data_IF_919161741932
#
_entry.id   IF_919161741932
#
_cell.length_a   1.000
_cell.length_b   1.000
_cell.length_c   1.000
_cell.angle_alpha   90.00
_cell.angle_beta   90.00
_cell.angle_gamma   90.00
#
_symmetry.space_group_name_H-M   'P 1'
#
loop_
_entity.id
_entity.type
_entity.pdbx_description
1 polymer ?
#
# COMPACT_ATOMS: atom_id res chain seq x y z
N UNK A 1 -18.29 3.70 18.15
CA UNK A 1 -17.22 4.51 18.43
C UNK A 1 -16.57 3.27 18.10
N UNK A 2 -15.65 3.86 16.79
CA UNK A 2 -14.55 2.61 16.16
C UNK A 2 -13.58 3.38 16.43
N UNK A 3 -12.69 2.80 17.54
CA UNK A 3 -11.52 3.08 18.19
C UNK A 3 -10.47 2.40 17.20
N UNK A 4 -9.58 3.02 16.79
CA UNK A 4 -8.53 3.03 16.11
C UNK A 4 -7.46 1.19 16.73
N UNK A 5 -6.90 0.54 15.94
CA UNK A 5 -5.95 -0.18 16.63
C UNK A 5 -4.93 0.21 17.88
N UNK A 6 -4.37 0.92 17.73
CA UNK A 6 -3.29 2.25 18.51
C UNK A 6 -4.15 2.65 19.75
N UNK A 7 -5.57 2.63 19.52
CA UNK A 7 -6.12 3.20 20.65
C UNK A 7 -6.60 2.43 21.65
N UNK A 8 -7.28 0.82 20.77
CA UNK A 8 -7.79 -0.01 21.50
C UNK A 8 -6.43 -0.67 22.08
N UNK A 9 -5.43 -0.86 21.79
CA UNK A 9 -4.04 -1.68 22.52
C UNK A 9 -3.68 -0.48 23.80
N UNK A 10 -3.47 0.76 23.57
CA UNK A 10 -3.55 1.57 24.49
C UNK A 10 -4.69 1.34 25.82
N UNK A 11 -6.28 1.05 25.49
CA UNK A 11 -6.88 0.62 26.71
C UNK A 11 -6.65 -0.65 27.44
N UNK A 12 -6.59 -1.80 26.31
CA UNK A 12 -6.05 -2.85 26.87
C UNK A 12 -4.25 -2.87 27.96
N UNK A 13 -3.59 -2.04 27.54
CA UNK A 13 -2.60 -1.73 28.95
C UNK A 13 -3.24 -1.35 29.75
N UNK A 14 -4.01 -0.60 30.17
CA UNK A 14 -5.06 0.06 31.20
C UNK A 14 -5.79 -0.91 31.73
N UNK A 15 -6.42 -1.67 31.02
CA UNK A 15 -7.42 -2.38 31.15
C UNK A 15 -6.85 -3.77 32.36
N UNK A 16 -7.67 -4.35 33.33
CA UNK A 16 -7.62 -5.63 34.22
C UNK A 16 -8.52 -6.38 34.35
N UNK A 17 -8.44 -7.54 34.35
CA UNK A 17 -9.49 -8.32 35.05
C UNK A 17 -10.30 -8.55 33.50
N UNK A 18 -11.76 -8.76 33.96
CA UNK A 18 -13.16 -8.89 33.03
C UNK A 18 -13.01 -8.07 31.94
N UNK A 19 -12.53 -6.74 31.87
CA UNK A 19 -12.72 -5.55 31.12
C UNK A 19 -11.69 -5.87 30.26
N UNK A 20 -10.24 -5.81 30.12
CA UNK A 20 -9.07 -6.60 29.67
C UNK A 20 -9.47 -7.31 28.78
N UNK A 21 -10.46 -8.96 28.94
CA UNK A 21 -10.77 -9.93 28.45
C UNK A 21 -11.49 -9.88 27.11
N UNK A 22 -12.68 -8.95 27.56
CA UNK A 22 -13.63 -7.93 26.54
C UNK A 22 -12.86 -7.28 25.71
N UNK A 23 -12.06 -6.37 26.30
CA UNK A 23 -11.65 -5.76 24.68
C UNK A 23 -10.88 -6.51 24.42
N UNK A 24 -10.20 -7.29 24.66
CA UNK A 24 -8.97 -8.70 23.90
C UNK A 24 -10.15 -9.43 22.67
N UNK A 25 -10.91 -9.73 23.04
CA UNK A 25 -11.95 -10.71 22.30
C UNK A 25 -12.53 -9.74 21.49
N UNK A 26 -12.66 -8.16 21.68
CA UNK A 26 -13.49 -6.83 20.36
C UNK A 26 -12.58 -6.72 19.53
N UNK A 27 -11.20 -6.96 19.68
CA UNK A 27 -10.00 -6.68 18.87
C UNK A 27 -10.10 -7.90 18.03
N UNK A 28 -9.96 -8.96 18.42
CA UNK A 28 -10.23 -10.11 17.67
C UNK A 28 -10.62 -10.63 16.88
N UNK A 29 -12.30 -10.47 17.43
CA UNK A 29 -13.59 -10.82 16.80
C UNK A 29 -13.74 -9.26 15.02
N UNK A 30 -12.91 -8.43 15.71
CA UNK A 30 -13.00 -7.16 14.81
C UNK A 30 -11.97 -7.21 13.31
N UNK A 31 -10.93 -7.94 14.01
CA UNK A 31 -9.82 -8.62 12.92
C UNK A 31 -10.27 -9.42 12.38
N UNK A 32 -10.96 -10.48 12.89
CA UNK A 32 -11.48 -11.55 12.10
C UNK A 32 -12.42 -11.39 11.18
N UNK A 33 -13.51 -10.60 11.38
CA UNK A 33 -14.40 -9.92 10.69
C UNK A 33 -13.71 -9.06 9.43
N UNK A 34 -12.80 -8.10 9.70
CA UNK A 34 -12.16 -7.48 8.89
C UNK A 34 -11.43 -8.02 7.54
N UNK A 35 -10.59 -9.67 8.21
CA UNK A 35 -10.11 -10.62 7.23
C UNK A 35 -11.27 -11.53 6.66
N UNK A 36 -12.14 -11.80 7.19
CA UNK A 36 -13.58 -12.20 6.74
C UNK A 36 -13.91 -11.27 5.23
N UNK A 37 -14.15 -10.13 5.46
CA UNK A 37 -14.63 -9.18 4.47
C UNK A 37 -13.82 -9.20 3.48
N UNK A 38 -12.26 -9.08 3.68
CA UNK A 38 -11.44 -9.03 2.74
C UNK A 38 -11.06 -10.13 2.07
N UNK A 39 -11.42 -11.30 2.41
CA UNK A 39 -11.68 -12.82 1.55
C UNK A 39 -12.56 -13.01 0.90
N UNK A 40 -13.76 -12.67 1.70
CA UNK A 40 -15.13 -12.36 0.73
C UNK A 40 -15.22 -11.30 -1.06
N UNK A 41 -14.64 -10.26 -0.02
CA UNK A 41 -14.75 -8.59 -1.23
C UNK A 41 -13.96 -9.45 -2.42
N UNK A 42 -12.24 -9.56 -2.16
CA UNK A 42 -11.37 -10.21 -3.10
C UNK A 42 -11.65 -11.03 -3.54
N UNK A 43 -12.61 -11.97 -3.63
CA UNK A 43 -12.91 -13.53 -4.24
C UNK A 43 -13.95 -13.29 -4.52
N UNK A 44 -14.82 -12.16 -4.75
CA UNK A 44 -16.62 -11.75 -5.45
C UNK A 44 -15.69 -10.91 -6.49
N UNK A 45 -14.92 -9.74 -5.97
CA UNK A 45 -14.21 -9.37 -7.69
C UNK A 45 -13.43 -10.31 -8.23
N UNK A 46 -12.81 -10.82 -7.77
CA UNK A 46 -11.73 -11.60 -8.36
C UNK A 46 -12.90 -13.06 -9.64
N UNK A 47 -13.99 -13.41 -8.87
CA UNK A 47 -14.84 -13.86 -9.63
C UNK A 47 -15.83 -13.20 -10.80
N UNK A 48 -15.91 -12.17 -10.32
CA UNK A 48 -16.66 -11.08 -11.23
C UNK A 48 -15.62 -10.39 -12.87
N UNK A 49 -14.20 -10.33 -12.43
CA UNK A 49 -13.58 -9.43 -13.08
C UNK A 49 -12.27 -10.59 -13.68
N UNK A 50 -12.49 -11.24 -13.29
CA UNK A 50 -11.13 -12.38 -13.44
C UNK A 50 -9.97 -12.25 -12.66
N UNK A 51 -9.18 -13.79 -12.87
CA UNK A 51 -8.27 -13.91 -11.75
C UNK A 51 -7.03 -13.04 -11.86
N UNK A 52 -6.65 -12.22 -13.32
CA UNK A 52 -5.77 -11.55 -13.40
C UNK A 52 -6.04 -9.99 -13.08
N UNK A 53 -7.06 -10.19 -12.37
CA UNK A 53 -7.63 -8.47 -12.09
C UNK A 53 -7.67 -8.62 -10.40
N UNK A 54 -7.25 -9.79 -9.65
CA UNK A 54 -7.22 -9.75 -8.24
C UNK A 54 -6.23 -8.87 -7.34
N UNK A 55 -5.02 -8.25 -8.18
CA UNK A 55 -4.82 -6.98 -7.55
C UNK A 55 -5.07 -5.94 -7.81
N UNK A 56 -6.01 -5.43 -8.41
CA UNK A 56 -7.33 -3.95 -8.06
C UNK A 56 -8.01 -4.94 -7.27
N UNK A 57 -8.38 -5.43 -7.51
CA UNK A 57 -9.60 -6.12 -6.22
C UNK A 57 -8.77 -6.10 -4.34
N UNK A 58 -7.38 -6.36 -4.56
CA UNK A 58 -7.17 -5.97 -3.17
C UNK A 58 -6.30 -4.26 -3.02
N UNK A 59 -6.01 -3.40 -4.24
CA UNK A 59 -6.32 -2.04 -4.31
C UNK A 59 -6.86 -1.56 -3.24
N UNK A 60 -8.56 -2.31 -4.21
CA UNK A 60 -10.00 -1.26 -3.94
C UNK A 60 -10.42 -1.43 -2.91
N UNK A 61 -9.83 -2.76 -2.22
CA UNK A 61 -10.43 -2.93 -0.74
C UNK A 61 -9.29 -2.36 0.19
N UNK A 62 -8.03 -2.16 -0.07
CA UNK A 62 -7.35 -1.15 1.09
C UNK A 62 -8.01 0.22 0.62
N UNK A 63 -8.06 0.72 -0.04
CA UNK A 63 -8.58 1.82 -0.25
C UNK A 63 -10.08 1.69 -0.02
N UNK A 64 -11.25 1.30 0.21
CA UNK A 64 -12.07 1.40 0.84
C UNK A 64 -12.03 1.37 2.19
N UNK A 65 -11.27 0.95 3.39
CA UNK A 65 -11.10 0.31 4.05
C UNK A 65 -10.40 2.01 4.79
N UNK A 66 -9.78 2.22 4.18
CA UNK A 66 -8.93 3.64 4.38
C UNK A 66 -10.33 4.64 4.24
N UNK A 67 -11.01 5.14 3.28
CA UNK A 67 -11.88 6.25 3.10
C UNK A 67 -12.98 5.99 4.24
N UNK A 68 -13.15 5.49 5.03
CA UNK A 68 -13.75 4.98 6.28
C UNK A 68 -13.27 6.33 7.49
N UNK A 69 -11.85 6.65 7.12
CA UNK A 69 -10.89 7.08 8.60
C UNK A 69 -10.55 8.48 8.07
N UNK A 70 -10.21 8.28 6.54
CA UNK A 70 -9.39 9.54 6.02
C UNK A 70 -9.79 10.20 5.15
N UNK A 71 -9.51 11.51 4.90
CA UNK A 71 -10.23 12.60 3.59
C UNK A 71 -8.85 13.18 3.07
N UNK A 72 -9.08 13.76 2.12
CA UNK A 72 -7.99 14.56 1.18
C UNK A 72 -7.61 15.70 2.20
N UNK A 73 -8.17 16.50 3.29
CA UNK A 73 -8.04 17.42 3.56
C UNK A 73 -8.81 18.99 2.47
N UNK A 74 -9.18 18.97 1.96
CA UNK A 74 -10.06 19.68 1.03
C UNK A 74 -11.54 19.89 0.89
N UNK A 75 -12.22 20.37 0.19
CA UNK A 75 -13.88 20.40 0.37
C UNK A 75 -14.30 18.93 -0.54
N UNK A 76 -15.41 18.61 -0.22
CA UNK A 76 -15.66 17.23 -0.73
C UNK A 76 -15.90 16.95 -1.84
N UNK A 77 -16.79 17.79 -2.96
CA UNK A 77 -16.27 17.53 -4.23
C UNK A 77 -15.07 17.84 -5.07
N UNK A 78 -13.88 18.32 -4.50
CA UNK A 78 -12.80 18.40 -5.37
C UNK A 78 -12.15 17.09 -4.66
N UNK A 79 -12.33 16.64 -3.33
CA UNK A 79 -11.76 15.19 -2.68
C UNK A 79 -12.69 14.23 -4.07
N UNK A 80 -13.59 13.95 -4.14
CA UNK A 80 -14.46 13.10 -5.38
C UNK A 80 -14.07 13.20 -6.33
N UNK A 81 -13.91 14.50 -6.76
CA UNK A 81 -13.03 14.21 -8.22
C UNK A 81 -11.73 13.89 -8.27
N UNK A 82 -10.66 14.09 -7.27
CA UNK A 82 -9.20 14.15 -7.30
C UNK A 82 -8.93 12.39 -6.66
N UNK A 83 -10.06 11.93 -6.27
CA UNK A 83 -10.15 10.51 -6.09
C UNK A 83 -10.60 9.63 -7.59
N UNK A 84 -11.36 10.30 -8.25
CA UNK A 84 -11.58 9.30 -9.88
C UNK A 84 -10.29 9.78 -10.56
N UNK A 85 -9.63 11.28 -10.56
CA UNK A 85 -8.30 11.38 -11.21
C UNK A 85 -7.60 10.32 -10.50
N UNK A 86 -7.04 10.00 -8.98
CA UNK A 86 -6.38 8.85 -8.79
C UNK A 86 -6.92 7.69 -9.29
N UNK A 87 -7.83 6.87 -9.25
CA UNK A 87 -8.58 5.82 -9.59
C UNK A 87 -7.90 5.87 -11.79
N UNK A 88 -8.56 6.76 -12.26
CA UNK A 88 -7.67 7.01 -13.73
C UNK A 88 -6.53 6.31 -13.41
N UNK A 89 -5.73 7.48 -12.62
CA UNK A 89 -3.67 7.09 -12.96
C UNK A 89 -3.36 5.65 -12.18
N UNK A 90 -4.04 5.08 -11.23
CA UNK A 90 -3.84 3.68 -11.11
C UNK A 90 -4.24 2.89 -12.06
N UNK A 91 -5.00 2.80 -12.86
CA UNK A 91 -5.86 1.91 -14.25
C UNK A 91 -4.72 2.39 -15.08
N UNK A 92 -4.41 3.89 -15.81
CA UNK A 92 -3.87 4.12 -16.96
C UNK A 92 -2.03 3.68 -17.09
N UNK A 93 -2.24 4.51 -15.43
CA UNK A 93 -0.47 4.59 -15.74
C UNK A 93 0.28 3.11 -15.80
N UNK A 94 0.23 2.45 -15.12
CA UNK A 94 0.27 0.47 -15.21
C UNK A 94 -0.13 -0.06 -16.43
N UNK A 95 -0.94 0.47 -17.05
CA UNK A 95 -1.66 -0.24 -18.53
C UNK A 95 -0.67 0.73 -19.80
N UNK A 96 -0.20 1.73 -19.05
CA UNK A 96 1.20 2.31 -20.58
C UNK A 96 2.48 1.85 -20.37
N UNK A 97 2.58 1.26 -19.60
CA UNK A 97 3.61 1.18 -18.71
C UNK A 97 4.63 -0.15 -20.23
N UNK A 98 3.67 -1.18 -20.32
CA UNK A 98 4.15 -1.95 -21.38
C UNK A 98 4.26 -1.45 -22.73
N UNK A 99 4.28 -0.24 -22.76
CA UNK A 99 4.22 0.21 -24.26
C UNK A 99 5.19 1.08 -24.80
N UNK A 100 6.38 1.13 -23.87
CA UNK A 100 7.99 1.61 -24.07
C UNK A 100 8.39 0.99 -22.86
N UNK A 101 10.09 1.88 -23.28
CA UNK A 101 11.68 1.49 -22.83
C UNK A 101 11.24 2.27 -21.44
N UNK A 102 12.44 1.78 -20.46
CA UNK A 102 13.08 2.65 -19.35
C UNK A 102 12.65 3.71 -18.91
N UNK A 103 13.27 4.34 -20.10
CA UNK A 103 12.63 5.92 -20.20
C UNK A 103 11.44 6.60 -20.14
N UNK A 104 10.57 5.56 -20.51
CA UNK A 104 9.24 6.13 -20.67
C UNK A 104 8.78 5.64 -19.34
N UNK A 105 8.86 4.56 -18.54
CA UNK A 105 8.77 4.13 -17.40
C UNK A 105 9.21 5.26 -16.32
N UNK A 106 10.28 5.75 -16.63
CA UNK A 106 10.75 6.41 -15.56
C UNK A 106 9.64 7.88 -15.54
N UNK A 107 9.52 8.29 -16.67
CA UNK A 107 8.96 9.77 -17.08
C UNK A 107 7.36 9.47 -16.70
N UNK A 108 6.59 8.06 -16.76
CA UNK A 108 5.13 8.12 -16.13
C UNK A 108 5.51 7.74 -14.77
N UNK A 109 6.47 6.71 -14.30
CA UNK A 109 6.48 6.60 -12.96
C UNK A 109 6.67 8.05 -12.22
N UNK A 110 7.56 8.66 -12.47
CA UNK A 110 7.21 10.36 -12.03
C UNK A 110 6.38 10.97 -12.19
N UNK A 111 5.31 11.20 -13.37
CA UNK A 111 4.10 12.16 -13.45
C UNK A 111 3.16 11.25 -12.61
N UNK A 112 2.99 10.19 -12.81
CA UNK A 112 1.82 9.48 -11.80
C UNK A 112 2.21 9.14 -10.19
N UNK A 113 3.60 9.59 -10.02
CA UNK A 113 3.48 9.42 -8.43
C UNK A 113 3.42 10.71 -8.03
N UNK A 114 4.13 11.61 -9.06
CA UNK A 114 4.29 12.78 -8.51
C UNK A 114 2.73 13.93 -8.58
N UNK A 115 1.76 13.28 -9.33
CA UNK A 115 0.35 13.61 -9.29
C UNK A 115 -0.59 13.42 -8.33
N UNK A 116 -0.08 11.65 -8.04
CA UNK A 116 -0.77 10.71 -7.06
C UNK A 116 -0.49 11.50 -5.50
N UNK A 117 0.27 12.26 -5.39
CA UNK A 117 0.51 12.58 -3.90
C UNK A 117 0.41 13.93 -4.03
N UNK A 118 0.24 15.21 -4.99
CA UNK A 118 -0.05 15.94 -4.91
C UNK A 118 -1.59 15.96 -4.63
N UNK A 119 -2.79 15.28 -5.60
CA UNK A 119 -3.89 15.19 -5.36
C UNK A 119 -4.40 14.67 -4.07
N UNK A 120 -3.92 13.64 -3.41
CA UNK A 120 -4.40 12.87 -2.23
C UNK A 120 -3.10 12.88 -0.71
N UNK A 121 -2.42 13.70 -0.85
CA UNK A 121 -1.54 13.67 0.16
C UNK A 121 -0.70 15.21 0.53
N UNK A 122 -2.20 16.12 0.97
CA UNK A 122 -1.65 17.07 1.05
C UNK A 122 -1.68 17.83 2.41
N UNK A 123 -1.94 16.07 3.48
CA UNK A 123 -1.22 16.23 4.90
C UNK A 123 -0.53 14.83 4.84
N UNK A 124 0.59 15.08 5.01
CA UNK A 124 1.23 13.47 4.69
C UNK A 124 0.99 12.29 5.88
N UNK A 125 0.52 13.11 7.22
CA UNK A 125 0.44 12.75 8.65
C UNK A 125 -1.02 11.37 8.42
N UNK A 126 -1.77 11.80 7.59
CA UNK A 126 -3.17 11.18 7.09
C UNK A 126 -2.32 9.70 6.34
N UNK A 127 -1.46 9.67 5.78
CA UNK A 127 -1.07 8.45 5.22
C UNK A 127 -1.50 8.24 4.09
N UNK A 128 -2.47 8.83 3.80
CA UNK A 128 -2.91 8.51 2.24
C UNK A 128 -1.83 8.60 1.13
N UNK A 129 -0.76 8.51 0.99
CA UNK A 129 0.86 8.83 0.71
C UNK A 129 0.83 7.40 0.20
N UNK A 130 1.12 6.40 1.14
CA UNK A 130 1.74 5.51 1.59
C UNK A 130 0.61 4.37 0.34
N UNK A 131 -0.60 4.92 1.21
CA UNK A 131 -1.64 3.55 0.04
C UNK A 131 -2.24 3.91 -1.26
N UNK A 132 -1.83 5.34 -1.57
CA UNK A 132 -1.91 5.42 -3.26
C UNK A 132 -0.64 4.65 -3.70
N UNK A 133 0.41 4.79 -3.55
CA UNK A 133 1.87 5.32 -3.98
C UNK A 133 1.96 3.08 -3.87
N UNK A 134 1.17 2.71 -2.71
CA UNK A 134 1.08 1.08 -2.52
C UNK A 134 -0.01 0.89 -3.73
N UNK A 135 -0.75 1.28 -4.05
CA UNK A 135 -1.69 0.93 -5.33
C UNK A 135 -1.39 0.89 -6.26
N UNK A 136 -0.25 2.09 -6.85
CA UNK A 136 0.05 2.13 -7.83
C UNK A 136 0.91 1.50 -8.44
N UNK A 137 2.20 1.02 -7.17
CA UNK A 137 3.50 0.15 -7.48
C UNK A 137 2.76 -1.58 -7.61
N UNK A 138 1.65 -2.07 -7.01
CA UNK A 138 1.01 -3.03 -6.77
C UNK A 138 0.37 -3.71 -8.17
N UNK A 139 -0.22 -2.46 -8.63
CA UNK A 139 -0.99 -2.52 -10.30
C UNK A 139 0.04 -2.56 -11.17
N UNK A 140 1.11 -1.45 -10.90
CA UNK A 140 2.04 -1.57 -12.02
C UNK A 140 3.17 -2.75 -12.11
N UNK A 141 3.73 -3.61 -10.77
CA UNK A 141 4.21 -4.95 -10.80
C UNK A 141 3.28 -6.24 -11.50
N UNK A 142 1.83 -6.04 -11.77
CA UNK A 142 0.83 -6.76 -12.24
C UNK A 142 0.19 -5.98 -13.38
N UNK A 143 0.57 -5.73 -14.87
CA UNK A 143 0.33 -5.32 -15.59
C UNK A 143 -0.79 -6.35 -16.11
N UNK A 144 -1.89 -5.90 -16.85
CA UNK A 144 -2.69 -6.72 -17.95
C UNK A 144 -3.14 -6.03 -19.62
N UNK A 145 -3.54 -6.43 -20.44
CA UNK A 145 -3.88 -6.30 -21.72
C UNK A 145 -5.16 -6.84 -22.40
N UNK A 146 -5.59 -6.23 -23.15
CA UNK A 146 -6.61 -6.83 -24.22
C UNK A 146 -7.80 -6.85 -23.07
N UNK A 147 -8.82 -7.69 -23.23
CA UNK A 147 -9.69 -8.02 -22.69
C UNK A 147 -9.70 -7.90 -21.04
N UNK A 148 -8.49 -7.97 -20.45
CA UNK A 148 -8.28 -8.33 -18.48
C UNK A 148 -8.32 -6.24 -18.17
N UNK A 149 -7.66 -5.69 -19.36
CA UNK A 149 -7.40 -4.42 -19.13
C UNK A 149 -8.79 -3.81 -18.91
N UNK A 150 -9.71 -3.99 -19.59
CA UNK A 150 -11.37 -3.83 -19.93
C UNK A 150 -12.03 -4.39 -18.56
N UNK A 151 -11.87 -5.23 -18.33
CA UNK A 151 -12.25 -5.73 -17.28
C UNK A 151 -11.79 -4.92 -15.94
N UNK A 152 -10.55 -4.90 -15.64
CA UNK A 152 -9.35 -4.29 -14.97
C UNK A 152 -10.54 -2.38 -14.66
N UNK A 153 -10.41 -1.78 -15.60
CA UNK A 153 -10.87 -0.38 -16.00
C UNK A 153 -12.79 -0.34 -15.25
N UNK A 154 -13.14 -1.81 -15.59
CA UNK A 154 -14.56 -1.72 -15.06
C UNK A 154 -14.74 -1.92 -13.80
N UNK A 155 -13.62 -2.91 -13.20
CA UNK A 155 -13.57 -3.43 -11.42
C UNK A 155 -13.09 -1.72 -10.99
N UNK A 156 -12.29 -1.05 -11.62
CA UNK A 156 -11.55 0.21 -10.90
C UNK A 156 -12.73 1.33 -11.13
N UNK A 157 -13.65 1.38 -11.45
CA UNK A 157 -14.63 1.99 -11.88
C UNK A 157 -15.76 2.30 -10.75
N UNK A 158 -16.12 0.65 -10.83
CA UNK A 158 -17.00 0.32 -9.66
C UNK A 158 -16.12 0.16 -8.20
N UNK A 159 -14.65 0.29 -7.81
CA UNK A 159 -13.99 0.66 -6.91
C UNK A 159 -14.05 1.71 -6.70
N UNK A 160 -14.14 2.70 -7.32
CA UNK A 160 -14.45 4.42 -7.21
C UNK A 160 -15.46 4.51 -6.45
N UNK A 161 -16.74 4.49 -7.31
CA UNK A 161 -17.87 4.25 -6.55
C UNK A 161 -18.06 3.80 -5.39
N UNK A 162 -17.57 2.89 -5.26
CA UNK A 162 -17.81 2.08 -3.61
C UNK A 162 -17.08 3.17 -2.59
N UNK A 163 -15.62 3.59 -3.07
CA UNK A 163 -14.98 4.67 -1.91
C UNK A 163 -15.56 5.43 -2.15
N UNK A 164 -15.99 6.50 -3.19
CA UNK A 164 -16.56 7.61 -3.14
C UNK A 164 -17.89 7.67 -2.16
N UNK A 165 -18.78 6.46 -2.56
CA UNK A 165 -19.99 6.27 -1.61
C UNK A 165 -19.68 6.07 0.41
N UNK A 166 -18.27 5.32 0.13
CA UNK A 166 -17.86 5.36 1.71
C UNK A 166 -17.60 6.51 2.11
N UNK A 167 -16.35 7.43 1.46
CA UNK A 167 -16.26 8.38 1.93
C UNK A 167 -17.10 9.61 1.87
N UNK A 168 -17.91 9.96 1.06
CA UNK A 168 -18.72 11.00 1.32
C UNK A 168 -19.71 10.66 2.73
N UNK A 169 -20.33 9.47 3.01
CA UNK A 169 -20.83 9.07 3.91
C UNK A 169 -20.31 9.36 5.33
N UNK A 170 -19.04 9.00 5.30
CA UNK A 170 -18.39 9.14 6.82
C UNK A 170 -17.64 10.86 6.90
N UNK A 171 -17.24 11.23 5.96
CA UNK A 171 -17.11 12.63 6.06
C UNK A 171 -17.41 13.89 5.74
N UNK A 172 -18.74 13.79 4.85
CA UNK A 172 -19.60 14.67 4.84
C UNK A 172 -20.08 15.40 5.91
N UNK A 173 -19.70 17.14 5.65
CA UNK A 173 -19.90 17.92 6.85
C UNK A 173 -18.94 18.19 7.49
N UNK A 174 -17.81 17.20 7.55
CA UNK A 174 -16.28 17.34 8.00
C UNK A 174 -15.44 17.53 7.30
N UNK A 175 -15.50 18.13 6.12
CA UNK A 175 -13.92 17.95 5.68
C UNK A 175 -14.15 19.48 5.43
N UNK A 176 -12.44 20.15 5.47
CA UNK A 176 -12.32 21.63 5.17
C UNK A 176 -13.17 21.90 3.89
N UNK A 177 -13.36 23.41 4.07
CA UNK A 177 -13.75 24.18 2.83
C UNK A 177 -12.98 24.68 1.75
N UNK A 178 -11.67 24.53 2.00
CA UNK A 178 -10.62 25.05 1.35
C UNK A 178 -10.62 24.12 -0.25
N UNK A 179 -10.57 24.64 -1.16
CA UNK A 179 -10.60 24.03 -2.43
C UNK A 179 -9.29 23.44 -3.22
N UNK A 180 -9.13 22.32 -3.61
CA UNK A 180 -7.77 22.21 -4.52
C UNK A 180 -7.22 23.06 -4.81
N UNK A 181 -8.00 24.08 -5.56
CA UNK A 181 -7.39 25.06 -6.35
C UNK A 181 -6.41 25.80 -5.33
N UNK A 182 -6.84 26.18 -4.24
CA UNK A 182 -5.76 26.68 -2.96
C UNK A 182 -4.70 25.95 -3.07
N UNK A 183 -4.33 24.18 -2.77
CA UNK A 183 -3.38 23.28 -2.91
C UNK A 183 -2.41 23.76 -3.97
N UNK A 184 -3.06 23.82 -4.92
CA UNK A 184 -2.11 23.71 -6.29
C UNK A 184 -1.25 25.43 -6.24
N UNK A 185 -2.19 26.76 -5.74
CA UNK A 185 -1.52 27.94 -5.58
C UNK A 185 -0.71 28.02 -4.45
N UNK A 186 -0.79 27.25 -3.69
CA UNK A 186 0.29 27.67 -2.04
C UNK A 186 1.26 26.16 -2.56
N UNK A 187 1.49 25.61 -3.39
CA UNK A 187 2.63 24.74 -4.24
C UNK A 187 3.75 25.54 -4.41
N UNK A 188 4.95 25.71 -3.77
CA UNK A 188 6.28 25.87 -3.57
C UNK A 188 7.39 25.08 -3.38
N UNK A 189 8.51 24.86 -4.01
CA UNK A 189 9.59 24.06 -3.42
C UNK A 189 10.29 24.86 -2.02
N UNK A 190 10.08 26.01 -2.10
CA UNK A 190 10.08 26.34 -0.07
C UNK A 190 9.37 25.32 0.90
N UNK A 191 8.13 24.96 0.42
CA UNK A 191 7.55 24.45 1.24
C UNK A 191 8.23 23.04 1.16
N UNK A 192 8.28 22.65 2.57
CA UNK A 192 8.88 21.15 3.61
C UNK A 192 8.11 19.90 2.76
N UNK A 193 6.71 20.27 2.72
CA UNK A 193 5.55 19.25 2.16
C UNK A 193 6.05 19.08 0.35
N UNK A 194 6.33 20.01 -0.30
CA UNK A 194 6.47 20.00 -1.85
C UNK A 194 7.76 19.58 -2.35
N UNK A 195 8.53 19.72 -1.08
CA UNK A 195 9.73 19.04 -1.32
C UNK A 195 9.69 17.66 -0.65
N UNK A 196 9.19 17.15 0.32
CA UNK A 196 8.97 16.15 0.37
C UNK A 196 8.28 14.84 -0.53
N UNK A 197 6.98 15.82 -1.36
CA UNK A 197 6.17 15.39 -2.70
C UNK A 197 7.30 14.73 -3.83
N UNK A 198 8.61 15.75 -4.04
CA UNK A 198 9.14 15.47 -4.97
C UNK A 198 10.33 14.88 -4.80
N UNK A 199 10.87 14.86 -3.69
CA UNK A 199 11.41 13.32 -3.15
C UNK A 199 10.89 11.96 -2.97
N UNK A 200 9.64 12.06 -2.49
CA UNK A 200 9.01 10.44 -2.56
C UNK A 200 9.10 10.38 -4.14
N UNK A 201 8.45 11.04 -5.12
CA UNK A 201 7.92 10.85 -6.61
C UNK A 201 9.73 10.17 -7.31
N UNK A 202 10.61 11.23 -7.12
CA UNK A 202 12.07 11.08 -7.92
C UNK A 202 12.52 9.85 -7.12
N UNK A 203 12.44 9.57 -5.57
CA UNK A 203 13.01 8.46 -5.13
C UNK A 203 12.89 7.43 -5.44
N UNK A 204 11.12 7.00 -5.60
CA UNK A 204 10.51 5.64 -5.71
C UNK A 204 10.86 5.20 -7.21
N UNK A 205 10.45 6.51 -8.28
CA UNK A 205 10.62 6.37 -9.85
C UNK A 205 12.10 5.85 -10.36
N UNK A 206 13.31 6.51 -9.77
CA UNK A 206 14.79 6.06 -10.11
C UNK A 206 14.86 4.36 -9.46
N UNK A 207 14.61 4.26 -8.06
CA UNK A 207 14.79 2.76 -7.30
C UNK A 207 13.93 1.79 -8.22
N UNK A 208 12.55 1.90 -9.03
CA UNK A 208 11.76 1.39 -9.66
C UNK A 208 12.94 0.98 -11.23
N UNK A 209 13.16 2.56 -12.00
CA UNK A 209 14.01 2.14 -13.11
C UNK A 209 15.11 1.19 -12.49
N UNK A 210 15.84 1.44 -11.80
CA UNK A 210 17.05 0.59 -11.35
C UNK A 210 16.68 -0.72 -11.29
N UNK A 211 15.48 -1.64 -10.92
CA UNK A 211 15.32 -2.81 -10.31
C UNK A 211 15.03 -3.53 -12.15
N UNK A 212 14.31 -2.45 -13.50
CA UNK A 212 14.07 -2.57 -14.44
C UNK A 212 15.45 -3.06 -15.44
N UNK A 213 16.18 -1.81 -14.77
CA UNK A 213 17.48 -2.41 -15.81
C UNK A 213 18.54 -3.45 -15.04
N UNK A 214 18.41 -3.54 -14.07
CA UNK A 214 18.88 -4.65 -13.61
C UNK A 214 18.10 -6.08 -14.03
N UNK A 215 17.35 -5.95 -14.56
CA UNK A 215 16.45 -7.19 -14.49
C UNK A 215 15.37 -7.94 -13.63
N UNK A 216 15.32 -7.48 -12.56
CA UNK A 216 14.99 -8.20 -11.31
C UNK A 216 13.22 -8.29 -11.33
N UNK A 217 13.29 -9.53 -10.89
CA UNK A 217 11.55 -10.04 -10.97
C UNK A 217 10.93 -9.58 -10.04
N UNK A 218 9.41 -9.19 -9.98
CA UNK A 218 8.93 -8.38 -9.13
C UNK A 218 9.47 -7.26 -8.39
N UNK A 219 9.70 -6.32 -9.63
CA UNK A 219 10.44 -4.86 -9.15
C UNK A 219 9.44 -3.91 -8.44
N UNK A 220 8.30 -4.23 -7.98
CA UNK A 220 7.36 -3.29 -7.11
C UNK A 220 7.60 -3.88 -5.70
N UNK A 221 8.55 -4.67 -5.45
CA UNK A 221 9.18 -4.76 -4.29
C UNK A 221 10.06 -3.74 -4.29
N UNK A 222 11.08 -3.45 -4.72
CA UNK A 222 11.80 -2.23 -4.73
C UNK A 222 11.20 -1.36 -4.68
N UNK A 223 10.24 -0.67 -5.13
CA UNK A 223 9.66 0.62 -4.80
C UNK A 223 9.05 0.36 -3.52
N UNK A 224 7.96 -0.49 -3.42
CA UNK A 224 7.45 -0.75 -1.98
C UNK A 224 8.19 -0.31 -0.75
N UNK A 225 9.56 -1.16 -0.60
CA UNK A 225 10.67 -0.32 0.44
C UNK A 225 11.36 0.41 0.16
N UNK A 226 11.69 1.04 -1.02
CA UNK A 226 11.67 2.61 -0.99
C UNK A 226 10.48 3.58 -0.79
N UNK A 227 9.53 3.61 -0.76
CA UNK A 227 8.00 4.20 -0.77
C UNK A 227 8.10 4.14 0.92
N UNK A 228 8.12 3.12 1.19
CA UNK A 228 7.91 2.84 2.92
C UNK A 228 8.82 3.57 3.63
N UNK A 229 9.46 3.89 3.51
CA UNK A 229 10.58 5.08 4.09
C UNK A 229 10.47 6.24 4.01
N UNK A 230 10.20 6.57 2.50
CA UNK A 230 10.13 7.93 2.21
C UNK A 230 8.67 8.51 2.56
N UNK A 231 7.55 7.64 2.63
CA UNK A 231 6.36 8.11 3.08
C UNK A 231 6.20 8.59 4.17
N UNK A 232 7.28 7.80 5.27
CA UNK A 232 6.80 7.59 6.78
C UNK A 232 7.71 10.01 7.07
N UNK A 233 6.56 9.94 7.24
CA UNK A 233 6.95 11.55 7.30
C UNK A 233 7.20 11.78 8.54
N UNK A 234 7.68 12.13 9.34
CA UNK A 234 8.50 12.94 10.62
C UNK A 234 9.24 11.54 11.10
N UNK A 235 9.05 10.29 10.79
CA UNK A 235 10.29 9.36 11.38
C UNK A 235 11.25 9.05 11.01
N UNK A 236 12.68 8.76 11.24
CA UNK A 236 13.71 8.65 11.44
C UNK A 236 14.20 7.19 10.38
N UNK A 237 14.64 7.56 9.14
CA UNK A 237 14.91 6.84 8.24
C UNK A 237 15.62 6.01 8.43
N UNK A 238 16.83 5.82 9.18
CA UNK A 238 17.74 4.26 8.91
C UNK A 238 16.77 4.18 10.44
N UNK A 239 16.45 4.07 11.37
CA UNK A 239 15.54 3.16 12.16
C UNK A 239 14.19 2.41 11.07
N UNK A 240 13.76 3.25 10.50
CA UNK A 240 12.85 3.01 9.35
C UNK A 240 13.09 1.72 8.52
N UNK A 241 14.48 1.80 7.49
CA UNK A 241 15.61 0.81 6.76
C UNK A 241 15.50 -0.57 7.48
N UNK A 242 16.00 0.21 8.57
CA UNK A 242 16.38 -0.89 9.79
C UNK A 242 15.41 -2.21 9.99
N UNK A 243 14.07 -1.20 10.35
CA UNK A 243 13.25 -2.40 10.31
C UNK A 243 12.16 -3.17 9.53
N UNK A 244 12.56 -2.26 8.00
CA UNK A 244 11.87 -2.99 6.73
C UNK A 244 13.21 -4.36 6.67
N UNK A 245 14.29 -3.90 6.41
CA UNK A 245 15.36 -4.68 6.19
C UNK A 245 15.01 -5.69 6.89
N UNK A 246 15.13 -5.68 8.66
CA UNK A 246 15.31 -7.06 9.37
C UNK A 246 13.99 -7.65 9.44
N UNK A 247 12.79 -6.91 9.35
CA UNK A 247 11.56 -7.28 8.92
C UNK A 247 11.37 -9.13 8.48
N UNK A 248 11.80 -7.79 6.79
CA UNK A 248 12.00 -8.82 5.87
C UNK A 248 12.67 -9.82 5.52
N UNK A 249 14.01 -10.13 6.46
CA UNK A 249 15.16 -11.02 6.47
C UNK A 249 13.95 -11.96 7.37
N UNK A 250 13.33 -11.36 8.70
CA UNK A 250 12.33 -11.94 9.48
C UNK A 250 11.58 -13.14 9.16
N UNK A 251 10.79 -12.35 8.23
CA UNK A 251 9.44 -12.65 7.59
C UNK A 251 9.75 -13.74 6.65
N UNK A 252 10.91 -13.61 5.68
CA UNK A 252 11.18 -14.75 4.66
C UNK A 252 11.61 -16.03 5.59
N UNK A 253 12.25 -16.09 6.43
CA UNK A 253 12.68 -16.89 7.08
C UNK A 253 11.47 -17.87 7.62
N UNK A 254 10.29 -16.99 8.42
CA UNK A 254 9.75 -17.36 8.83
C UNK A 254 8.60 -17.67 7.86
N UNK A 255 8.54 -17.54 6.66
CA UNK A 255 7.46 -18.12 5.89
C UNK A 255 8.40 -19.67 5.13
N UNK A 256 9.69 -19.44 4.76
CA UNK A 256 10.08 -20.63 4.28
C UNK A 256 10.10 -21.60 5.64
N UNK A 257 10.19 -21.12 7.11
CA UNK A 257 10.07 -22.51 8.20
C UNK A 257 8.53 -22.90 8.16
N UNK A 258 7.78 -21.35 7.72
CA UNK A 258 5.94 -22.20 7.82
C UNK A 258 5.70 -23.16 6.68
N UNK A 259 6.62 -22.74 5.28
CA UNK A 259 6.20 -23.58 3.92
C UNK A 259 6.49 -24.73 4.07
N UNK A 260 7.61 -24.95 4.74
CA UNK A 260 8.02 -26.42 4.71
C UNK A 260 7.49 -27.69 6.23
N UNK A 261 6.63 -26.77 6.97
CA UNK A 261 6.55 -27.31 7.99
C UNK A 261 4.90 -27.42 7.98
N UNK A 262 4.28 -26.98 7.15
CA UNK A 262 2.59 -27.07 6.95
C UNK A 262 2.65 -28.55 5.55
N UNK A 263 1.66 -29.05 5.88
CA UNK A 263 1.15 -29.75 4.26
C UNK A 263 1.05 -28.57 3.33
N UNK A 264 1.04 -28.89 2.18
CA UNK A 264 0.71 -28.64 0.74
C UNK A 264 -1.05 -28.04 0.91
N UNK A 265 -1.90 -28.77 1.45
CA UNK A 265 -3.13 -28.33 1.59
C UNK A 265 -3.25 -27.24 2.16
N UNK A 266 -2.89 -26.86 3.49
CA UNK A 266 -2.94 -25.46 4.25
C UNK A 266 -1.82 -24.31 4.01
N UNK A 267 -1.23 -24.58 2.73
CA UNK A 267 -0.26 -23.36 2.65
C UNK A 267 -1.30 -22.19 1.75
N UNK A 268 -2.70 -22.53 1.30
CA UNK A 268 -3.29 -21.24 1.28
C UNK A 268 -3.78 -20.48 2.38
N UNK A 269 -3.75 -21.34 3.85
CA UNK A 269 -3.92 -20.91 4.66
C UNK A 269 -2.70 -19.41 5.13
N UNK A 270 -1.69 -19.17 4.73
CA UNK A 270 -0.56 -18.76 5.17
C UNK A 270 -1.23 -17.04 5.11
N UNK A 271 -1.51 -16.94 3.79
CA UNK A 271 -2.08 -15.50 3.16
C UNK A 271 -3.37 -15.10 4.56
N UNK A 272 -4.44 -15.93 5.10
CA UNK A 272 -5.28 -15.37 6.32
C UNK A 272 -4.46 -15.54 7.20
N UNK A 273 -3.90 -16.23 7.45
CA UNK A 273 -2.71 -15.82 8.98
C UNK A 273 -1.89 -14.26 9.15
N UNK A 274 -1.59 -14.46 7.64
CA UNK A 274 -0.84 -13.00 6.93
C UNK A 274 -1.70 -11.87 7.52
N UNK A 275 -2.86 -11.80 6.91
CA UNK A 275 -3.90 -11.13 7.41
C UNK A 275 -4.47 -10.36 8.77
N UNK A 276 -4.46 -11.74 9.48
CA UNK A 276 -4.58 -11.80 11.20
C UNK A 276 -3.64 -11.47 12.06
N UNK A 277 -2.57 -11.69 11.62
CA UNK A 277 -1.22 -11.61 12.39
C UNK A 277 -0.98 -9.33 12.54
N UNK A 278 -1.23 -9.02 10.76
CA UNK A 278 -1.17 -7.94 10.53
C UNK A 278 -2.11 -6.89 10.79
N UNK A 279 -3.78 -6.97 11.83
CA UNK A 279 -4.19 -6.46 11.81
C UNK A 279 -4.29 -6.69 13.65
N UNK A 280 -3.34 -6.94 14.38
CA UNK A 280 -2.57 -7.60 15.36
C UNK A 280 -1.51 -6.77 15.36
N UNK A 281 -0.97 -6.54 14.56
CA UNK A 281 -0.02 -5.86 15.16
C UNK A 281 0.61 -3.90 15.32
N UNK A 282 1.20 -3.62 15.97
CA UNK A 282 1.64 -2.22 16.60
C UNK A 282 2.66 -1.55 15.87
N UNK A 283 4.11 -2.56 15.73
CA UNK A 283 5.12 -2.08 15.34
C UNK A 283 5.11 -2.22 13.94
N UNK A 284 5.98 -1.33 13.29
CA UNK A 284 6.68 -1.41 11.46
C UNK A 284 7.30 -2.52 11.59
N UNK A 285 7.92 -3.15 12.33
CA UNK A 285 8.95 -4.47 12.12
C UNK A 285 7.98 -5.64 11.58
N UNK A 286 7.60 -5.66 12.76
CA UNK A 286 6.20 -7.03 12.91
C UNK A 286 5.58 -6.62 11.44
N UNK A 287 4.66 -5.59 11.40
CA UNK A 287 4.31 -5.98 10.26
C UNK A 287 4.45 -6.11 8.94
N UNK A 288 6.04 -5.44 8.78
CA UNK A 288 6.74 -5.95 7.63
C UNK A 288 7.30 -7.55 7.83
N UNK A 289 7.53 -7.95 8.89
CA UNK A 289 7.62 -9.45 8.80
C UNK A 289 5.85 -10.28 8.32
N UNK A 290 5.28 -9.75 9.02
CA UNK A 290 3.75 -11.12 8.45
C UNK A 290 3.41 -10.45 7.13
N UNK A 291 3.51 -9.26 6.81
CA UNK A 291 3.48 -9.11 5.31
C UNK A 291 4.42 -9.54 4.29
N UNK A 292 5.28 -10.40 4.72
CA UNK A 292 6.07 -11.19 4.09
C UNK A 292 4.98 -12.78 3.23
N UNK A 293 4.53 -13.37 4.60
CA UNK A 293 3.68 -14.33 4.33
C UNK A 293 2.58 -14.25 2.87
N UNK A 294 2.01 -13.34 2.95
CA UNK A 294 0.95 -13.57 1.95
C UNK A 294 1.45 -12.99 0.48
N UNK A 295 3.14 -11.95 0.58
CA UNK A 295 3.57 -11.48 -0.84
C UNK A 295 4.24 -13.35 -1.14
N UNK A 296 5.03 -13.19 -0.25
CA UNK A 296 5.96 -14.93 -1.19
C UNK A 296 5.04 -16.31 -1.05
N UNK A 297 4.01 -16.58 0.01
CA UNK A 297 2.93 -17.31 -1.08
C UNK A 297 2.42 -16.79 -2.53
N UNK A 298 2.09 -16.10 -2.95
CA UNK A 298 1.74 -15.80 -4.26
C UNK A 298 3.12 -15.65 -5.16
N UNK A 299 4.51 -15.17 -4.66
CA UNK A 299 6.02 -15.31 -5.43
C UNK A 299 5.83 -17.22 -5.33
N UNK A 300 6.03 -17.96 -4.64
CA UNK A 300 6.51 -19.08 -4.09
C UNK A 300 5.52 -20.16 -5.60
N UNK A 301 4.59 -19.44 -5.52
CA UNK A 301 3.92 -20.60 -7.27
C UNK A 301 4.65 -19.78 -8.35
N UNK A 302 5.26 -19.02 -8.70
CA UNK A 302 5.84 -18.84 -10.16
C UNK A 302 7.17 -19.00 -9.73
N UNK A 303 7.92 -19.33 -8.68
CA UNK A 303 9.57 -19.38 -8.48
C UNK A 303 10.14 -19.99 -7.61
N UNK A 304 8.94 -21.00 -6.91
CA UNK A 304 9.16 -21.72 -5.70
C UNK A 304 9.56 -20.75 -4.27
N UNK A 305 9.53 -21.59 -2.99
CA UNK A 305 9.28 -21.08 -1.53
C UNK A 305 11.37 -20.08 -1.62
N UNK A 306 12.22 -20.93 -2.23
CA UNK A 306 13.77 -20.26 -1.62
C UNK A 306 13.61 -18.90 -2.53
N UNK A 307 13.87 -19.19 -3.68
CA UNK A 307 13.71 -18.17 -4.67
C UNK A 307 12.62 -17.19 -4.79
N UNK A 308 11.80 -17.19 -3.60
CA UNK A 308 10.80 -16.41 -3.72
C UNK A 308 11.42 -15.47 -2.99
N UNK A 309 11.70 -16.18 -1.60
CA UNK A 309 12.81 -15.71 -0.41
C UNK A 309 13.48 -14.78 -0.86
N UNK A 310 14.42 -14.91 -1.62
CA UNK A 310 15.64 -14.23 -1.74
C UNK A 310 15.60 -13.15 -2.94
N UNK A 311 14.51 -13.43 -3.90
CA UNK A 311 14.17 -12.11 -4.47
C UNK A 311 13.45 -10.93 -3.44
N UNK A 312 12.42 -11.70 -2.73
CA UNK A 312 12.01 -10.70 -1.63
C UNK A 312 13.05 -10.00 -0.70
N UNK A 313 13.80 -10.36 -0.40
CA UNK A 313 15.02 -9.95 0.18
C UNK A 313 15.80 -8.97 -0.59
N UNK A 314 16.73 -9.42 -1.85
CA UNK A 314 17.66 -8.66 -2.72
C UNK A 314 16.64 -6.91 -3.02
N UNK A 315 15.60 -7.53 -3.49
CA UNK A 315 14.34 -6.08 -4.06
C UNK A 315 14.01 -5.21 -2.70
N UNK A 316 13.78 -6.09 -1.43
CA UNK A 316 13.76 -5.02 -0.53
C UNK A 316 14.69 -4.26 0.05
N UNK A 317 15.99 -5.00 0.06
CA UNK A 317 17.52 -4.14 0.34
C UNK A 317 17.71 -2.94 -0.52
N UNK A 318 17.53 -3.50 -1.54
CA UNK A 318 17.96 -2.30 -2.60
C UNK A 318 17.22 -1.25 -2.41
N UNK A 319 15.45 -1.88 -2.39
CA UNK A 319 14.47 -0.72 -2.65
C UNK A 319 14.53 0.72 -0.99
N UNK A 320 15.29 0.28 -0.23
CA UNK A 320 15.86 0.39 1.17
C UNK A 320 16.77 0.99 1.29
N UNK A 321 17.85 0.73 0.26
CA UNK A 321 19.63 1.95 -0.15
C UNK A 321 18.70 3.07 -0.75
N UNK A 322 17.49 2.91 -1.28
CA UNK A 322 17.61 3.72 -2.26
C UNK A 322 16.53 5.02 -1.24
N UNK A 323 15.44 4.47 -0.91
CA UNK A 323 14.83 4.87 0.42
C UNK A 323 15.71 5.63 1.13
N UNK A 324 16.40 5.08 1.60
CA UNK A 324 17.74 5.86 3.07
C UNK A 324 18.54 7.13 2.06
N UNK A 325 18.71 6.24 0.71
CA UNK A 325 20.02 7.61 0.40
C UNK A 325 19.72 8.65 0.04
N UNK A 326 17.94 9.10 -0.56
CA UNK A 326 17.31 10.05 -0.97
C UNK A 326 17.00 10.88 0.70
N UNK A 327 16.10 10.37 1.93
CA UNK A 327 15.76 10.40 2.81
C UNK A 327 17.27 11.66 3.46
N UNK A 328 18.59 10.76 3.20
CA UNK A 328 19.93 11.47 3.91
C UNK A 328 20.23 12.53 2.80
N UNK A 329 20.25 12.56 1.50
CA UNK A 329 20.99 13.04 0.80
C UNK A 329 20.03 14.75 0.23
N UNK A 330 18.37 14.54 0.58
CA UNK A 330 18.04 15.49 0.30
C UNK A 330 16.87 15.68 1.82
N UNK A 331 17.24 16.10 2.36
CA UNK A 331 16.53 16.52 3.43
C UNK A 331 15.57 17.35 3.52
N UNK A 332 14.51 17.50 4.07
CA UNK A 332 13.35 18.21 4.34
C UNK A 332 13.60 20.14 4.77
#
# INVERSE_FOLDING_TARGET
MQLGVPQLKGLLRQAAGAERRRLLLALLARDAACVGFAVVFISALTALFGGANSPAAVVIFCLLLSCRFVHYNYRMADTLRNMAAAFALLTLGPALAPLGGPLLHLLLNLFCIGVLLLITADQPELGNASLYLFSYLFLYGNPVSGRSLALRGLEMLLGFALCAAVLYHNHRGRTPERPFRAVLRAFSLADEKCRWQLRVAVGISLAVLTGELLGLPRIMWVGFSCSSILTAYGSHPVRRAAGRVGGVLGGSLLFCLLYQLCPPALHGGLGILSGLCLGLCASYGFCTVFNCLGALLTASALFGPGPAAAIRVCNNVLGSLFGLFFALVWPW
#
